data_IF_289181613250
#
_entry.id   IF_289181613250
#
_cell.length_a   1.000
_cell.length_b   1.000
_cell.length_c   1.000
_cell.angle_alpha   90.00
_cell.angle_beta   90.00
_cell.angle_gamma   90.00
#
_symmetry.space_group_name_H-M   'P 1'
#
loop_
_entity.id
_entity.type
_entity.pdbx_description
1 polymer ?
#
# COMPACT_ATOMS: atom_id res chain seq x y z
N UNK A 1 15.11 -1.15 -22.69
CA UNK A 1 14.19 -1.66 -21.72
C UNK A 1 13.24 -0.80 -21.42
N UNK A 2 12.19 -0.96 -21.67
CA UNK A 2 10.68 -0.44 -20.77
C UNK A 2 10.05 -0.65 -19.73
N UNK A 3 9.96 -0.08 -18.68
CA UNK A 3 9.90 0.34 -17.55
C UNK A 3 8.23 0.37 -17.48
N UNK A 4 7.30 -0.11 -16.98
CA UNK A 4 5.60 0.34 -17.17
C UNK A 4 5.32 0.18 -15.35
N UNK A 5 5.06 1.45 -15.53
CA UNK A 5 4.84 2.01 -13.96
C UNK A 5 3.01 2.14 -13.57
N UNK A 6 2.26 1.95 -12.34
CA UNK A 6 1.27 1.95 -11.91
C UNK A 6 0.77 0.58 -12.05
N UNK A 7 0.55 0.42 -10.54
CA UNK A 7 -0.26 -0.53 -9.77
C UNK A 7 -1.66 -0.93 -9.88
N UNK A 8 -2.20 0.25 -10.54
CA UNK A 8 -3.78 0.44 -10.32
C UNK A 8 -3.92 1.27 -11.32
N UNK A 9 -5.27 0.95 -12.25
CA UNK A 9 -5.85 2.01 -12.98
C UNK A 9 -6.29 3.37 -12.42
N UNK A 10 -7.73 4.36 -13.27
CA UNK A 10 -8.31 4.93 -12.18
C UNK A 10 -9.58 4.07 -12.29
N UNK A 11 -9.78 3.20 -12.40
CA UNK A 11 -10.91 2.26 -12.33
C UNK A 11 -10.40 1.00 -11.31
N UNK A 12 -9.28 0.87 -10.81
CA UNK A 12 -9.43 -0.17 -9.79
C UNK A 12 -8.34 -1.40 -10.64
N UNK A 13 -8.32 -1.37 -11.35
CA UNK A 13 -7.79 -2.81 -12.18
C UNK A 13 -6.68 -2.40 -12.16
N UNK A 14 -5.73 -3.51 -11.66
CA UNK A 14 -4.55 -4.11 -11.19
C UNK A 14 -3.75 -4.58 -12.76
N UNK A 15 -2.86 -3.61 -13.21
CA UNK A 15 -2.14 -4.24 -14.30
C UNK A 15 -2.48 -3.90 -15.37
N UNK A 16 -3.23 -2.67 -15.03
CA UNK A 16 -4.13 -2.83 -16.83
C UNK A 16 -3.21 -2.64 -17.75
N UNK A 17 -2.21 -1.79 -18.06
CA UNK A 17 -1.36 -1.92 -18.92
C UNK A 17 -0.93 -3.06 -19.42
N UNK A 18 -0.31 -3.98 -18.85
CA UNK A 18 0.32 -5.03 -18.95
C UNK A 18 -0.21 -6.01 -18.84
N UNK A 19 -1.77 -6.23 -18.32
CA UNK A 19 -2.84 -7.20 -18.82
C UNK A 19 -3.20 -6.77 -20.44
N UNK A 20 -3.28 -5.78 -20.75
CA UNK A 20 -3.22 -4.88 -22.38
C UNK A 20 -2.54 -5.56 -23.23
N UNK A 21 -1.02 -5.55 -22.68
CA UNK A 21 -0.27 -6.31 -22.99
C UNK A 21 -0.11 -7.52 -23.62
N UNK A 22 -0.55 -8.49 -22.77
CA UNK A 22 -0.53 -9.30 -22.76
C UNK A 22 -1.66 -10.38 -22.91
N UNK A 23 -2.89 -9.45 -23.34
CA UNK A 23 -4.13 -9.59 -24.29
C UNK A 23 -3.86 -9.32 -25.81
N UNK A 24 -2.25 -8.32 -25.98
CA UNK A 24 -2.17 -7.88 -27.52
C UNK A 24 -3.16 -7.28 -27.85
N UNK A 25 -3.97 -6.32 -27.01
CA UNK A 25 -5.04 -5.13 -26.95
C UNK A 25 -4.17 -3.60 -26.65
N UNK A 26 -3.09 -4.00 -26.45
CA UNK A 26 -2.21 -2.47 -25.90
C UNK A 26 -1.74 -1.77 -27.05
N UNK A 27 -1.72 -1.06 -27.75
CA UNK A 27 -2.00 -0.47 -29.49
C UNK A 27 -0.13 -0.29 -29.34
N UNK A 28 0.54 0.18 -28.19
CA UNK A 28 1.50 1.03 -28.60
C UNK A 28 2.64 0.27 -28.31
N UNK A 29 2.40 -0.98 -27.71
CA UNK A 29 3.62 -2.07 -27.39
C UNK A 29 3.04 -3.36 -27.85
N UNK A 30 3.60 -4.64 -28.48
CA UNK A 30 3.27 -5.78 -28.84
C UNK A 30 4.64 -6.88 -27.96
N UNK A 31 4.07 -7.44 -27.22
CA UNK A 31 4.79 -8.37 -26.54
C UNK A 31 5.08 -9.76 -27.48
N UNK A 32 6.20 -10.25 -27.66
CA UNK A 32 6.67 -11.41 -28.09
C UNK A 32 7.28 -11.92 -27.56
N UNK A 33 7.51 -13.39 -28.10
CA UNK A 33 7.63 -15.03 -27.74
C UNK A 33 8.95 -15.08 -26.34
N UNK A 34 9.89 -14.12 -27.42
CA UNK A 34 11.52 -14.33 -26.91
C UNK A 34 11.75 -12.92 -26.17
N UNK A 35 10.25 -11.92 -25.66
CA UNK A 35 10.80 -10.72 -24.54
C UNK A 35 11.12 -11.32 -23.15
N UNK A 36 11.47 -10.75 -22.55
CA UNK A 36 11.37 -10.81 -21.05
C UNK A 36 10.73 -9.83 -20.17
N UNK A 37 9.74 -10.22 -19.53
CA UNK A 37 8.83 -9.67 -18.18
C UNK A 37 9.71 -9.49 -16.45
N UNK A 38 10.04 -8.67 -16.48
CA UNK A 38 10.58 -8.93 -14.67
C UNK A 38 9.47 -7.91 -14.22
N UNK A 39 8.82 -8.52 -12.74
CA UNK A 39 7.90 -7.95 -12.03
C UNK A 39 8.78 -7.38 -10.86
N UNK A 40 9.50 -6.13 -11.27
CA UNK A 40 10.42 -5.99 -9.61
C UNK A 40 9.14 -5.38 -9.05
N UNK A 41 8.08 -5.78 -8.40
CA UNK A 41 6.93 -5.37 -7.22
C UNK A 41 6.82 -6.13 -6.24
N UNK A 42 6.03 -6.61 -5.07
CA UNK A 42 5.44 -7.23 -4.69
C UNK A 42 3.63 -6.97 -4.69
N UNK A 43 3.48 -8.18 -4.77
CA UNK A 43 1.95 -7.79 -4.88
C UNK A 43 0.93 -7.32 -3.67
N UNK A 44 0.05 -6.39 -4.02
CA UNK A 44 -0.81 -5.72 -3.01
C UNK A 44 -1.86 -6.97 -2.70
N UNK A 45 -2.18 -6.88 -1.27
CA UNK A 45 -2.97 -7.42 -0.57
C UNK A 45 -4.05 -7.35 -1.62
N UNK A 46 -5.14 -8.72 -2.07
CA UNK A 46 -6.21 -8.90 -2.83
C UNK A 46 -5.77 -8.39 -4.67
N UNK A 47 -4.76 -8.14 -4.89
CA UNK A 47 -4.64 -8.26 -6.41
C UNK A 47 -3.36 -9.53 -6.87
N UNK A 48 -3.74 -10.62 -6.02
CA UNK A 48 -2.73 -11.42 -6.36
C UNK A 48 -3.48 -12.20 -7.61
N UNK A 49 -4.33 -12.27 -7.06
CA UNK A 49 -5.20 -13.17 -8.32
C UNK A 49 -5.29 -12.99 -9.60
N UNK A 50 -5.25 -11.32 -9.68
CA UNK A 50 -4.86 -10.68 -11.10
C UNK A 50 -3.79 -10.72 -11.55
N UNK A 51 -2.88 -10.19 -10.91
CA UNK A 51 -1.57 -10.75 -11.16
C UNK A 51 -1.12 -11.94 -11.46
N UNK A 52 -1.27 -13.13 -10.76
CA UNK A 52 -1.58 -14.79 -11.21
C UNK A 52 -1.42 -14.73 -12.41
N UNK A 53 -2.96 -14.16 -13.31
CA UNK A 53 -4.05 -14.49 -14.26
C UNK A 53 -3.02 -13.74 -15.28
N UNK A 54 -2.36 -12.30 -15.49
CA UNK A 54 -1.39 -11.61 -16.43
C UNK A 54 -0.26 -12.45 -16.85
N UNK A 55 0.21 -13.11 -15.25
CA UNK A 55 1.46 -13.99 -15.41
C UNK A 55 1.16 -14.75 -16.41
N UNK A 56 0.01 -15.91 -16.20
CA UNK A 56 -0.14 -16.99 -16.78
C UNK A 56 -0.64 -16.71 -18.63
N UNK A 57 -1.02 -15.41 -19.04
CA UNK A 57 -1.20 -15.02 -20.15
C UNK A 57 0.21 -14.57 -20.39
N UNK A 58 1.29 -14.16 -19.87
CA UNK A 58 2.40 -13.92 -20.67
C UNK A 58 2.84 -15.15 -20.98
N UNK A 59 2.93 -16.30 -19.83
CA UNK A 59 3.62 -17.39 -20.04
C UNK A 59 3.08 -18.31 -21.26
N UNK A 60 1.00 -18.44 -21.85
CA UNK A 60 0.92 -18.76 -22.68
C UNK A 60 1.34 -18.28 -24.24
N UNK A 61 1.40 -16.92 -24.21
CA UNK A 61 2.56 -16.32 -25.57
C UNK A 61 4.41 -16.60 -25.46
N UNK A 62 4.83 -17.45 -24.84
CA UNK A 62 6.21 -17.53 -25.00
C UNK A 62 6.90 -17.02 -23.75
N UNK A 63 6.34 -15.83 -23.02
CA UNK A 63 7.23 -14.99 -22.43
C UNK A 63 7.88 -15.36 -21.17
N UNK A 64 9.30 -14.87 -21.42
CA UNK A 64 9.93 -15.24 -20.36
C UNK A 64 9.56 -14.70 -18.94
N UNK A 65 9.14 -15.08 -17.49
CA UNK A 65 8.61 -14.11 -16.60
C UNK A 65 9.60 -14.12 -15.21
N UNK A 66 9.86 -13.23 -15.00
CA UNK A 66 10.62 -13.37 -14.03
C UNK A 66 9.82 -12.50 -12.57
N UNK A 67 9.56 -12.77 -11.30
CA UNK A 67 8.99 -12.61 -10.05
C UNK A 67 10.04 -12.48 -9.34
N UNK A 68 9.94 -11.50 -7.50
CA UNK A 68 10.52 -11.52 -6.88
C UNK A 68 10.64 -12.80 -6.17
N UNK A 69 9.48 -14.14 -6.40
CA UNK A 69 10.01 -15.25 -5.65
C UNK A 69 10.95 -16.25 -6.44
N UNK A 70 11.33 -16.10 -7.80
CA UNK A 70 12.18 -16.55 -8.93
C UNK A 70 13.73 -16.20 -8.73
N UNK A 71 13.44 -14.99 -8.26
CA UNK A 71 14.98 -13.89 -8.08
C UNK A 71 15.07 -13.22 -6.58
N UNK A 72 15.73 -13.94 -5.87
CA UNK A 72 15.78 -12.96 -4.80
C UNK A 72 16.33 -11.69 -4.45
N UNK A 73 15.75 -10.35 -5.41
CA UNK A 73 16.16 -9.25 -4.82
C UNK A 73 16.24 -8.39 -6.22
N UNK A 74 14.87 -8.78 -6.57
CA UNK A 74 14.21 -8.13 -7.99
C UNK A 74 13.19 -6.70 -7.20
N UNK A 75 13.07 -6.61 -6.43
CA UNK A 75 12.41 -5.59 -5.64
C UNK A 75 13.11 -4.78 -4.10
N UNK A 76 13.10 -3.98 -4.44
CA UNK A 76 13.80 -3.03 -2.75
C UNK A 76 12.19 -2.29 -2.08
N UNK A 77 12.10 -2.77 -0.97
CA UNK A 77 11.25 -1.24 -0.04
C UNK A 77 10.73 0.16 -0.56
N UNK A 78 9.80 0.17 -0.74
CA UNK A 78 9.66 1.51 -1.20
C UNK A 78 9.55 1.99 0.73
N UNK A 79 9.30 1.42 1.08
CA UNK A 79 9.32 1.68 2.59
C UNK A 79 10.53 1.66 3.58
N UNK A 80 10.89 2.58 4.55
CA UNK A 80 11.67 2.65 5.55
C UNK A 80 12.06 1.05 5.86
N UNK A 81 13.51 0.72 6.34
CA UNK A 81 13.76 -0.33 7.07
C UNK A 81 13.67 0.00 8.89
N UNK A 82 13.81 -0.55 9.58
CA UNK A 82 13.76 -0.38 10.96
C UNK A 82 15.28 0.45 11.08
N UNK A 83 16.31 0.47 10.73
CA UNK A 83 17.44 1.25 10.83
C UNK A 83 17.21 2.85 10.47
N UNK A 84 16.87 3.04 8.99
CA UNK A 84 16.60 3.58 8.76
C UNK A 84 15.41 5.09 8.90
N UNK A 85 13.93 4.12 9.61
CA UNK A 85 13.45 4.85 10.61
C UNK A 85 14.19 4.92 11.74
N UNK A 86 14.82 4.49 12.97
CA UNK A 86 15.62 4.82 13.92
C UNK A 86 16.93 6.29 13.56
N UNK A 87 17.09 5.83 12.50
CA UNK A 87 18.50 7.37 11.79
C UNK A 87 17.42 8.37 11.83
N UNK A 88 16.00 8.32 10.83
CA UNK A 88 15.18 9.39 11.07
C UNK A 88 14.60 10.19 12.45
N UNK A 89 14.27 8.73 13.33
CA UNK A 89 13.81 9.58 14.53
C UNK A 89 15.35 10.01 15.15
N UNK A 90 16.17 9.75 15.18
CA UNK A 90 17.24 10.63 15.72
C UNK A 90 17.99 11.62 15.17
N UNK A 91 17.62 12.05 13.78
CA UNK A 91 17.98 13.08 13.39
C UNK A 91 16.95 14.34 13.53
N UNK A 92 15.85 14.17 13.59
CA UNK A 92 14.70 15.00 13.93
C UNK A 92 14.22 15.37 15.51
N UNK A 93 14.62 14.42 16.49
CA UNK A 93 14.99 14.25 17.67
C UNK A 93 13.57 15.01 18.39
N UNK A 94 12.67 14.58 17.63
CA UNK A 94 11.44 14.54 18.14
C UNK A 94 10.93 14.81 19.51
N UNK A 95 10.05 15.51 20.17
CA UNK A 95 9.73 15.72 21.67
C UNK A 95 8.26 14.72 21.82
N UNK A 96 7.46 14.91 20.19
CA UNK A 96 6.56 13.25 20.19
C UNK A 96 5.95 12.74 19.00
N UNK A 97 6.03 11.20 19.29
CA UNK A 97 6.05 10.59 17.68
C UNK A 97 4.84 9.94 17.68
N UNK A 98 3.71 10.18 16.47
CA UNK A 98 2.32 9.53 16.43
C UNK A 98 2.87 8.56 15.15
N UNK A 99 2.74 7.63 15.07
CA UNK A 99 2.96 6.53 13.79
C UNK A 99 1.81 6.68 13.30
N UNK A 100 1.63 6.76 11.56
CA UNK A 100 0.56 6.57 10.82
C UNK A 100 0.57 5.57 9.81
N UNK A 101 -0.14 5.25 8.67
CA UNK A 101 -0.13 4.41 7.86
C UNK A 101 0.11 3.21 7.73
N UNK A 102 -0.59 2.63 8.71
CA UNK A 102 -0.38 1.26 8.98
C UNK A 102 -0.94 0.44 9.66
N UNK A 103 -1.53 -0.92 9.74
CA UNK A 103 -2.43 -1.98 10.98
C UNK A 103 -1.85 -1.41 12.30
N UNK A 104 -2.62 -1.53 12.97
CA UNK A 104 -2.08 -1.40 14.87
C UNK A 104 -0.95 -2.16 15.29
N UNK A 105 -0.16 -3.27 14.91
CA UNK A 105 0.83 -3.83 14.77
C UNK A 105 1.92 -3.19 14.44
N UNK A 106 2.13 -2.31 12.87
CA UNK A 106 3.13 -1.80 12.49
C UNK A 106 2.99 -0.60 13.05
N UNK A 107 2.33 0.30 13.72
CA UNK A 107 2.26 1.50 14.15
C UNK A 107 2.81 1.01 15.61
N UNK A 108 2.35 0.56 16.47
CA UNK A 108 3.02 -0.15 18.10
C UNK A 108 4.47 -0.65 17.75
N UNK A 109 4.94 -1.02 16.70
CA UNK A 109 6.63 -1.42 16.64
C UNK A 109 7.01 0.01 16.00
N UNK A 110 6.69 1.01 15.34
CA UNK A 110 6.99 1.85 15.39
C UNK A 110 7.44 3.24 16.23
N UNK A 111 6.33 2.98 17.11
CA UNK A 111 5.98 3.69 18.64
C UNK A 111 7.63 3.65 19.35
N UNK A 112 7.58 1.99 19.41
CA UNK A 112 8.58 1.34 20.45
C UNK A 112 10.01 1.14 19.51
N UNK A 113 10.54 1.76 18.52
CA UNK A 113 11.64 2.24 17.57
C UNK A 113 11.74 3.59 18.46
N UNK A 114 10.36 4.43 18.82
CA UNK A 114 10.92 5.98 19.38
C UNK A 114 10.89 5.18 20.23
N UNK A 115 10.65 4.93 21.25
CA UNK A 115 11.05 4.61 22.80
C UNK A 115 12.89 4.07 22.92
N UNK A 116 12.93 3.21 21.83
CA UNK A 116 14.48 2.71 22.29
C UNK A 116 15.60 3.82 21.54
N UNK A 117 15.15 4.87 20.81
CA UNK A 117 15.44 6.23 20.39
C UNK A 117 15.57 7.12 20.95
N UNK A 118 15.16 7.02 22.52
CA UNK A 118 14.79 7.57 23.52
C UNK A 118 13.70 8.85 23.94
N UNK A 119 13.03 8.65 23.01
CA UNK A 119 11.34 9.36 23.30
C UNK A 119 10.76 8.55 24.41
N UNK A 120 10.09 9.63 25.30
CA UNK A 120 9.53 8.67 27.11
C UNK A 120 8.30 8.03 26.00
N UNK A 121 8.09 6.76 26.58
CA UNK A 121 6.82 6.22 26.38
C UNK A 121 5.72 7.18 26.21
N UNK A 122 4.98 8.00 27.18
CA UNK A 122 3.91 9.15 27.50
C UNK A 122 3.86 9.76 26.41
N UNK A 123 4.86 10.03 25.68
CA UNK A 123 5.33 10.77 23.90
C UNK A 123 5.04 10.10 22.98
N UNK A 124 4.89 8.66 23.17
CA UNK A 124 4.39 7.85 21.90
C UNK A 124 3.15 7.88 22.07
N UNK A 125 2.40 8.12 20.58
CA UNK A 125 0.71 7.72 20.79
C UNK A 125 0.65 6.77 19.18
N UNK A 126 -0.19 5.51 19.91
CA UNK A 126 -0.47 4.56 19.01
C UNK A 126 -2.09 4.86 18.60
N UNK A 127 -2.41 5.80 17.82
CA UNK A 127 -4.06 5.76 17.81
C UNK A 127 -4.86 5.48 16.79
N UNK A 128 -6.39 5.54 16.97
CA UNK A 128 -6.87 4.32 15.91
C UNK A 128 -7.59 5.66 14.78
N UNK A 129 -8.35 5.45 14.02
CA UNK A 129 -9.16 6.12 13.16
C UNK A 129 -10.19 7.31 13.84
N UNK A 130 -10.68 8.33 14.44
CA UNK A 130 -11.65 8.98 14.85
C UNK A 130 -10.85 9.46 16.32
N UNK A 131 -9.73 8.86 16.56
CA UNK A 131 -8.68 9.77 17.76
C UNK A 131 -8.36 11.11 17.67
N UNK A 132 -8.69 11.92 18.73
CA UNK A 132 -8.25 12.95 18.57
C UNK A 132 -6.89 13.17 19.46
N UNK A 133 -5.73 13.86 19.09
CA UNK A 133 -4.70 14.31 19.43
C UNK A 133 -4.91 16.00 19.58
N UNK A 134 -4.65 16.31 21.13
CA UNK A 134 -4.61 18.11 21.18
C UNK A 134 -3.15 18.48 21.67
N UNK A 135 -2.65 19.40 20.54
CA UNK A 135 -1.49 20.04 21.04
C UNK A 135 -1.93 21.66 21.39
N UNK A 136 -1.28 21.85 22.71
CA UNK A 136 -1.83 23.07 23.69
C UNK A 136 -0.60 23.20 24.29
N UNK A 137 0.25 24.37 24.00
CA UNK A 137 1.34 25.16 24.71
C UNK A 137 2.71 23.79 24.58
N UNK A 138 2.56 23.31 23.57
CA UNK A 138 3.43 22.59 23.17
C UNK A 138 3.69 20.97 24.20
N UNK A 139 2.17 20.92 24.56
CA UNK A 139 1.72 19.50 25.30
C UNK A 139 0.77 18.83 24.26
N UNK A 140 0.73 17.55 23.94
CA UNK A 140 0.30 16.77 22.95
C UNK A 140 -0.72 15.73 24.25
N UNK A 141 -2.25 15.99 24.27
CA UNK A 141 -3.08 15.30 25.04
C UNK A 141 -4.51 14.17 24.02
N UNK A 142 -4.21 13.07 24.32
CA UNK A 142 -5.31 12.36 23.97
C UNK A 142 -6.91 13.24 24.43
N UNK A 143 -7.50 13.00 23.90
CA UNK A 143 -8.73 13.52 23.81
C UNK A 143 -9.85 12.37 24.65
N UNK A 144 -10.71 12.41 25.28
CA UNK A 144 -12.05 11.39 25.44
C UNK A 144 -13.21 11.46 24.15
N UNK A 145 -12.88 12.64 23.67
CA UNK A 145 -13.68 12.49 22.40
C UNK A 145 -13.35 11.86 20.85
N UNK A 146 -14.14 11.84 21.03
CA UNK A 146 -13.84 10.70 18.97
C UNK A 146 -14.67 11.75 17.62
N UNK A 147 -14.26 11.39 16.56
CA UNK A 147 -14.98 12.04 15.49
C UNK A 147 -15.32 10.81 14.75
N UNK A 148 -16.12 10.61 13.79
CA UNK A 148 -16.56 9.43 13.29
C UNK A 148 -15.13 9.10 12.46
N UNK A 149 -14.76 7.54 12.55
CA UNK A 149 -13.82 7.08 11.82
C UNK A 149 -14.30 5.84 10.49
N UNK A 150 -16.11 5.97 10.90
CA UNK A 150 -16.05 5.18 9.68
C UNK A 150 -15.60 5.30 7.90
N UNK A 151 -15.54 4.47 7.34
CA UNK A 151 -15.19 4.85 6.01
C UNK A 151 -16.88 5.01 5.25
N UNK A 152 -16.03 6.30 4.64
CA UNK A 152 -17.09 6.76 3.77
C UNK A 152 -17.32 6.64 2.45
N UNK A 153 -18.30 5.79 1.80
CA UNK A 153 -18.35 5.43 0.62
C UNK A 153 -18.35 6.34 -0.91
N UNK A 154 -17.95 6.74 -1.71
CA UNK A 154 -18.36 7.64 -2.45
C UNK A 154 -18.95 6.95 -3.85
N UNK A 155 -19.95 6.77 -4.63
CA UNK A 155 -20.22 6.00 -5.69
C UNK A 155 -20.73 6.82 -6.55
N UNK A 156 -19.62 7.89 -7.50
CA UNK A 156 -20.15 9.17 -8.89
C UNK A 156 -20.44 10.21 -7.53
N UNK A 157 -21.79 10.77 -7.76
CA UNK A 157 -21.81 12.29 -7.38
C UNK A 157 -22.62 11.99 -6.11
N UNK A 158 -22.97 10.41 -5.60
CA UNK A 158 -23.48 10.23 -4.08
C UNK A 158 -22.13 9.73 -3.03
N UNK A 159 -22.34 10.65 -2.12
CA UNK A 159 -22.06 10.39 -0.65
C UNK A 159 -22.65 9.98 0.45
N UNK A 160 -21.83 8.24 1.02
CA UNK A 160 -23.11 7.72 1.88
C UNK A 160 -23.40 6.79 1.92
N UNK A 161 -24.82 6.07 2.01
CA UNK A 161 -25.17 5.23 2.03
C UNK A 161 -25.18 4.23 0.49
N UNK A 162 -24.11 3.79 0.62
CA UNK A 162 -23.72 2.30 -0.64
C UNK A 162 -24.37 1.17 0.15
N UNK A 163 -25.40 0.72 -0.73
CA UNK A 163 -25.55 -0.42 0.58
C UNK A 163 -25.13 -1.24 0.43
N UNK A 164 -25.41 -2.33 1.55
CA UNK A 164 -24.44 -3.45 1.76
C UNK A 164 -24.80 -4.51 0.57
N UNK A 165 -25.26 -4.64 -0.36
CA UNK A 165 -25.38 -5.26 -1.49
C UNK A 165 -23.98 -5.23 -2.32
N UNK A 166 -24.12 -4.04 -2.71
CA UNK A 166 -23.05 -3.18 -3.48
C UNK A 166 -21.87 -3.42 -2.82
N UNK A 167 -21.72 -3.35 -1.77
CA UNK A 167 -20.60 -3.40 -0.84
C UNK A 167 -19.94 -4.79 -0.88
N UNK A 168 -20.89 -6.08 -0.91
CA UNK A 168 -20.86 -7.41 -0.63
C UNK A 168 -19.85 -7.70 -2.07
N UNK A 169 -21.28 -6.89 -3.08
CA UNK A 169 -20.98 -7.68 -4.82
C UNK A 169 -19.40 -6.60 -5.04
N UNK A 170 -18.72 -6.15 -4.75
CA UNK A 170 -17.87 -5.11 -4.79
C UNK A 170 -16.60 -6.02 -4.22
N UNK A 171 -16.22 -6.87 -3.02
CA UNK A 171 -15.55 -7.02 -2.60
C UNK A 171 -15.58 -9.08 -2.97
N UNK A 172 -16.47 -9.22 -3.85
CA UNK A 172 -16.67 -10.50 -4.84
C UNK A 172 -15.62 -10.09 -5.78
N UNK A 173 -16.06 -9.22 -6.74
CA UNK A 173 -15.33 -9.13 -7.84
C UNK A 173 -14.00 -8.49 -7.59
N UNK A 174 -13.33 -7.93 -6.80
CA UNK A 174 -12.11 -7.55 -5.96
C UNK A 174 -11.03 -9.04 -5.40
#
# INVERSE_FOLDING_TARGET
CLTVGGLVNSQGEPLAALSRMADGTFRQISLRPDDIVIFSSSPIPGNAVSISRTINKLYLKGIKVFTNTSLSELHTSGHANQEELKLMIRLINPKYLMPFHGDYRMLKRHANLGVECGIPKENTFVVENGDILILKNHVITKSKEKVSGEDIYVDGNRIGEVGSVVLRDRKIMA
#
